data_IF_581814411972
#
_entry.id   IF_581814411972
#
_cell.length_a   1.000
_cell.length_b   1.000
_cell.length_c   1.000
_cell.angle_alpha   90.00
_cell.angle_beta   90.00
_cell.angle_gamma   90.00
#
_symmetry.space_group_name_H-M   'P 1'
#
loop_
_entity.id
_entity.type
_entity.pdbx_description
1 polymer ?
#
# COMPACT_ATOMS: atom_id res chain seq x y z
N UNK A 1 -27.30 -4.32 5.45
CA UNK A 1 -26.69 -3.06 4.71
C UNK A 1 -24.69 -3.07 4.33
N UNK A 2 -24.86 -3.09 3.20
CA UNK A 2 -23.36 -3.07 2.96
C UNK A 2 -22.68 -2.14 3.31
N UNK A 3 -21.32 -2.34 4.10
CA UNK A 3 -21.05 -1.59 4.25
C UNK A 3 -19.32 -1.49 3.17
N UNK A 4 -18.71 -0.15 3.38
CA UNK A 4 -17.32 -0.17 2.78
C UNK A 4 -16.50 -0.87 3.18
N UNK A 5 -16.39 -1.36 4.26
CA UNK A 5 -15.80 -2.65 4.96
C UNK A 5 -16.00 -3.97 4.36
N UNK A 6 -17.12 -4.11 3.26
CA UNK A 6 -16.98 -5.51 3.02
C UNK A 6 -16.57 -4.98 1.46
N UNK A 7 -16.27 -3.91 1.19
CA UNK A 7 -15.70 -3.83 -0.25
C UNK A 7 -14.19 -4.43 -0.70
N UNK A 8 -13.65 -4.88 -1.34
CA UNK A 8 -12.29 -5.49 -1.80
C UNK A 8 -12.03 -5.29 -3.35
N UNK A 9 -10.61 -4.83 -3.04
CA UNK A 9 -10.33 -4.83 -4.19
C UNK A 9 -8.80 -5.55 -4.28
N UNK A 10 -8.38 -6.10 -5.62
CA UNK A 10 -7.10 -6.67 -6.01
C UNK A 10 -5.69 -5.55 -5.61
N UNK A 11 -5.20 -6.49 -4.66
CA UNK A 11 -3.90 -5.85 -4.37
C UNK A 11 -2.84 -4.73 -5.91
N UNK A 12 -2.77 -5.80 -6.25
CA UNK A 12 -2.03 -5.00 -7.68
C UNK A 12 -2.97 -3.95 -8.97
N UNK A 13 -4.13 -3.78 -8.19
CA UNK A 13 -4.64 -3.31 -9.02
C UNK A 13 -4.53 -1.84 -7.64
N UNK A 14 -4.77 -2.44 -6.77
CA UNK A 14 -5.13 -1.09 -5.76
C UNK A 14 -3.52 -0.15 -6.27
N UNK A 15 -2.56 -0.93 -5.74
CA UNK A 15 -1.24 -0.33 -5.86
C UNK A 15 -1.04 0.60 -7.11
N UNK A 16 -1.29 -0.17 -8.57
CA UNK A 16 -0.87 0.61 -9.61
C UNK A 16 -2.33 1.83 -9.30
N UNK A 17 -3.94 1.86 -9.13
CA UNK A 17 -4.61 2.73 -9.46
C UNK A 17 -4.41 3.87 -8.08
N UNK A 18 -3.58 3.94 -7.22
CA UNK A 18 -3.39 4.84 -6.02
C UNK A 18 -1.84 5.28 -6.17
N UNK A 19 -1.27 4.65 -7.63
CA UNK A 19 -0.18 5.36 -8.04
C UNK A 19 0.94 5.43 -7.22
N UNK A 20 1.09 3.94 -6.18
CA UNK A 20 2.56 3.27 -5.73
C UNK A 20 3.26 2.40 -6.82
N UNK A 21 3.11 1.91 -7.63
CA UNK A 21 3.70 1.43 -8.52
C UNK A 21 3.38 2.16 -9.67
N UNK A 22 4.44 2.33 -10.34
CA UNK A 22 4.17 3.29 -11.78
C UNK A 22 3.49 2.62 -12.80
N UNK A 23 3.58 1.10 -13.11
CA UNK A 23 3.08 0.14 -13.98
C UNK A 23 2.11 -0.65 -13.39
N UNK A 24 1.33 -1.39 -14.19
CA UNK A 24 0.54 -2.45 -13.78
C UNK A 24 1.48 -3.64 -13.19
N UNK A 25 3.03 -3.79 -14.20
CA UNK A 25 3.55 -4.79 -14.27
C UNK A 25 4.29 -4.85 -13.25
N UNK A 26 4.44 -3.65 -12.38
CA UNK A 26 5.47 -3.39 -11.13
C UNK A 26 4.18 -3.60 -9.85
N UNK A 27 3.55 -3.65 -10.03
CA UNK A 27 2.33 -3.52 -9.46
C UNK A 27 2.61 -5.42 -9.06
N UNK A 28 1.73 -5.45 -9.80
CA UNK A 28 2.22 -7.55 -9.91
C UNK A 28 3.57 -8.05 -9.31
N UNK A 29 4.50 -7.55 -9.82
CA UNK A 29 5.79 -7.70 -9.23
C UNK A 29 5.92 -8.07 -7.82
N UNK A 30 5.45 -6.21 -7.28
CA UNK A 30 5.58 -6.16 -5.55
C UNK A 30 4.74 -7.23 -5.07
N UNK A 31 3.69 -7.31 -5.65
CA UNK A 31 2.51 -8.57 -5.28
C UNK A 31 3.02 -9.77 -5.07
N UNK A 32 3.73 -9.96 -5.95
CA UNK A 32 4.05 -11.84 -6.45
C UNK A 32 5.25 -11.80 -5.66
N UNK A 33 5.87 -11.09 -4.97
CA UNK A 33 7.50 -11.22 -4.55
C UNK A 33 7.58 -11.99 -3.33
N UNK A 34 6.23 -11.66 -2.99
CA UNK A 34 6.14 -12.65 -1.53
C UNK A 34 6.78 -11.72 -0.23
N UNK A 35 7.15 -10.17 -0.57
CA UNK A 35 7.88 -9.31 0.44
C UNK A 35 6.45 -8.32 0.86
N UNK A 36 5.42 -8.09 0.44
CA UNK A 36 4.03 -7.50 0.88
C UNK A 36 3.12 -7.73 1.62
N UNK A 37 2.85 -6.89 2.78
CA UNK A 37 2.30 -7.62 3.53
C UNK A 37 0.86 -6.50 3.70
N UNK A 38 0.05 -7.83 3.79
CA UNK A 38 -1.69 -6.87 4.16
C UNK A 38 -2.23 -7.63 5.71
N UNK A 39 -1.91 -6.26 6.53
CA UNK A 39 -2.06 -6.52 7.91
C UNK A 39 -1.92 -7.42 8.84
N UNK A 40 -0.01 -7.58 8.01
CA UNK A 40 0.60 -8.07 9.30
C UNK A 40 0.84 -9.60 8.38
N UNK A 41 0.08 -10.12 7.30
CA UNK A 41 -0.10 -11.00 6.63
C UNK A 41 0.73 -11.18 4.98
N UNK A 42 1.90 -11.76 5.23
CA UNK A 42 2.75 -12.15 4.12
C UNK A 42 1.76 -12.52 2.48
N UNK A 43 1.59 -12.18 1.64
CA UNK A 43 0.96 -12.23 0.81
C UNK A 43 2.14 -12.32 -0.63
N UNK A 44 1.86 -13.66 -1.59
CA UNK A 44 2.30 -13.92 -2.47
C UNK A 44 1.80 -13.83 -4.20
N UNK A 45 0.43 -13.13 -4.18
CA UNK A 45 -0.13 -13.34 -5.32
C UNK A 45 -1.08 -11.77 -5.75
N UNK A 46 -0.66 -11.60 -6.74
CA UNK A 46 -1.06 -10.16 -7.26
C UNK A 46 -2.63 -10.34 -7.26
N UNK A 47 -3.70 -11.30 -7.00
CA UNK A 47 -4.97 -11.15 -6.38
C UNK A 47 -5.45 -11.21 -5.42
N UNK A 48 -4.61 -11.42 -4.27
CA UNK A 48 -5.02 -10.87 -2.74
C UNK A 48 -5.43 -9.61 -2.52
N UNK A 49 -6.73 -9.26 -2.03
CA UNK A 49 -7.15 -8.60 -1.54
C UNK A 49 -7.24 -7.63 -0.58
N UNK A 50 -7.42 -6.51 -0.41
CA UNK A 50 -7.33 -4.90 0.32
C UNK A 50 -8.66 -4.57 0.09
N UNK A 51 -8.79 -4.14 1.49
CA UNK A 51 -10.25 -2.68 1.84
C UNK A 51 -9.94 -1.52 2.81
N UNK A 52 -10.52 -0.87 2.86
CA UNK A 52 -10.75 0.27 3.64
C UNK A 52 -9.86 -0.18 5.14
N UNK A 53 -9.05 0.66 5.23
CA UNK A 53 -8.39 0.28 6.72
C UNK A 53 -7.27 -0.80 6.50
N UNK A 54 -7.24 -1.80 5.41
CA UNK A 54 -5.85 -2.27 5.03
C UNK A 54 -4.63 -1.59 5.63
N UNK A 55 -3.52 -2.15 6.46
CA UNK A 55 -2.36 -1.75 6.05
C UNK A 55 -1.87 -2.34 5.38
N UNK A 56 -0.82 -1.82 4.42
CA UNK A 56 -0.19 -2.51 3.24
C UNK A 56 1.59 -2.01 4.39
N UNK A 57 2.48 -2.96 3.64
CA UNK A 57 3.69 -3.08 3.93
C UNK A 57 4.83 -3.69 3.16
N UNK A 58 5.53 -2.86 2.43
CA UNK A 58 6.42 -4.08 1.52
C UNK A 58 7.54 -3.20 1.39
N UNK A 59 9.31 -4.01 1.48
CA UNK A 59 10.10 -2.64 1.05
C UNK A 59 10.17 -2.17 -0.17
N UNK A 60 10.73 -0.78 -0.36
CA UNK A 60 10.99 -0.12 -1.30
C UNK A 60 11.69 0.70 -1.35
N UNK A 61 13.08 1.00 -2.37
CA UNK A 61 14.14 1.32 -2.13
C UNK A 61 15.06 2.08 -1.10
N UNK A 62 15.02 0.36 -0.34
CA UNK A 62 16.30 0.14 0.56
C UNK A 62 15.20 0.39 2.07
N UNK A 63 13.72 0.94 2.17
CA UNK A 63 13.37 1.27 3.50
C UNK A 63 11.75 0.21 3.17
N UNK A 64 11.37 0.03 4.18
CA UNK A 64 9.89 -0.46 4.02
C UNK A 64 8.69 0.72 4.30
N UNK A 65 8.05 0.88 3.03
CA UNK A 65 7.05 1.55 2.92
C UNK A 65 5.67 1.12 2.95
N UNK A 66 5.15 1.53 4.09
CA UNK A 66 3.82 1.08 5.00
C UNK A 66 2.63 2.15 4.85
N UNK A 67 1.17 2.17 4.39
CA UNK A 67 0.80 2.63 4.12
C UNK A 67 -1.10 1.66 4.39
N UNK A 68 -1.95 2.74 4.80
CA UNK A 68 -3.06 2.66 5.28
C UNK A 68 -4.21 2.94 4.25
N UNK A 69 -5.15 1.99 3.64
CA UNK A 69 -5.57 2.24 3.06
C UNK A 69 -7.28 3.09 3.19
N UNK A 70 -7.19 4.30 2.87
CA UNK A 70 -8.48 4.94 2.80
C UNK A 70 -9.98 4.49 2.40
N UNK A 71 -9.56 4.90 0.57
CA UNK A 71 -10.50 4.96 0.05
C UNK A 71 -10.62 3.61 -0.97
N UNK A 72 -11.16 2.65 -1.59
CA UNK A 72 -10.71 1.93 -2.96
C UNK A 72 -10.63 2.96 -4.27
N UNK A 73 -9.87 2.89 -5.23
CA UNK A 73 -10.21 3.60 -6.42
C UNK A 73 -10.74 2.50 -6.68
N UNK A 74 -11.79 3.45 -8.53
CA UNK A 74 -12.35 2.57 -9.66
C UNK A 74 -11.30 2.40 -10.91
N UNK A 75 -10.66 3.62 -10.44
CA UNK A 75 -9.80 4.07 -11.74
C UNK A 75 -8.14 4.65 -11.41
N UNK A 76 -7.41 4.42 -12.04
CA UNK A 76 -6.28 4.88 -12.16
C UNK A 76 -6.45 6.58 -12.31
N UNK A 77 -6.59 7.64 -11.24
CA UNK A 77 -6.50 8.65 -11.53
C UNK A 77 -5.60 9.16 -11.58
N UNK A 78 -5.70 10.96 -11.24
CA UNK A 78 -4.31 11.77 -11.49
C UNK A 78 -3.94 11.84 -9.93
N UNK A 79 -2.49 12.40 -10.08
CA UNK A 79 -1.43 11.74 -9.34
C UNK A 79 -1.80 12.56 -7.78
N UNK A 80 -2.65 13.61 -7.90
CA UNK A 80 -3.13 14.81 -6.69
C UNK A 80 -4.46 13.96 -6.02
N UNK A 81 -5.16 12.92 -6.73
CA UNK A 81 -5.56 12.20 -6.22
C UNK A 81 -5.21 11.08 -4.98
N UNK A 82 -3.82 10.48 -5.34
CA UNK A 82 -3.28 9.43 -4.15
C UNK A 82 -3.66 9.66 -2.71
N UNK A 83 -3.38 10.94 -2.31
CA UNK A 83 -3.49 11.04 -0.86
C UNK A 83 -4.84 11.05 -0.40
N UNK A 84 -5.84 10.68 -1.27
CA UNK A 84 -7.29 10.44 -0.53
C UNK A 84 -7.42 9.11 -0.41
N UNK A 85 -6.79 8.17 -1.01
CA UNK A 85 -6.72 6.43 -1.21
C UNK A 85 -5.94 5.88 -0.56
N UNK A 86 -5.12 6.62 0.41
CA UNK A 86 -4.25 5.92 1.59
C UNK A 86 -3.43 7.49 2.13
N UNK A 87 -2.97 6.53 3.65
CA UNK A 87 -2.19 7.66 3.93
C UNK A 87 -0.83 6.74 4.65
N UNK A 88 0.17 7.55 4.27
CA UNK A 88 1.86 7.04 4.60
C UNK A 88 1.66 6.81 6.07
N UNK A 89 1.78 5.66 6.47
CA UNK A 89 2.36 5.52 8.05
C UNK A 89 3.92 5.39 8.33
N UNK A 90 4.52 6.31 9.17
CA UNK A 90 5.93 6.02 8.95
C UNK A 90 6.45 4.95 10.06
N UNK A 91 7.10 4.49 9.67
CA UNK A 91 7.69 2.81 10.67
C UNK A 91 8.42 4.12 11.06
N UNK A 92 9.37 3.52 12.85
CA UNK A 92 10.47 3.88 13.22
C UNK A 92 11.55 3.28 12.73
N UNK A 93 11.30 2.43 12.42
CA UNK A 93 12.36 1.62 11.89
C UNK A 93 12.51 2.45 10.43
N UNK A 94 12.09 3.23 9.42
CA UNK A 94 12.64 3.89 8.41
C UNK A 94 12.68 4.73 8.56
N UNK A 95 12.56 5.48 9.88
CA UNK A 95 12.69 6.81 10.28
C UNK A 95 13.86 7.07 10.55
N UNK A 96 14.45 8.31 9.91
CA UNK A 96 16.17 8.17 9.83
C UNK A 96 16.59 8.93 11.84
N UNK A 97 15.91 9.29 12.02
CA UNK A 97 15.85 9.60 12.91
C UNK A 97 16.04 9.75 13.55
N UNK A 98 15.40 9.83 13.13
CA UNK A 98 15.55 9.96 13.25
C UNK A 98 15.86 10.03 13.67
N UNK A 99 16.00 10.53 13.55
CA UNK A 99 16.49 10.21 13.66
C UNK A 99 16.48 10.78 14.25
N UNK A 100 16.47 11.10 14.51
CA UNK A 100 16.74 11.29 14.68
C UNK A 100 16.73 11.09 15.26
N UNK A 101 17.16 11.55 15.28
CA UNK A 101 16.75 11.38 15.34
C UNK A 101 16.75 11.34 15.25
N UNK A 102 16.66 11.67 15.51
CA UNK A 102 16.17 12.15 15.09
C UNK A 102 16.41 11.51 16.03
N UNK A 103 16.71 11.68 15.97
CA UNK A 103 15.89 11.31 16.02
C UNK A 103 15.71 11.01 16.36
N UNK A 104 16.25 11.55 16.22
CA UNK A 104 16.80 11.43 16.88
C UNK A 104 16.03 11.46 16.84
#
# INVERSE_FOLDING_TARGET
MASDADETMRIDRFLWFARLAKTRSMAQTIANKGTLRIDGRRIDRAHATVRVGSVLAWPWNGAVRIVRVKALPQRRGPAAESATLYTAIESPASNPVDADGRAQ
#
